data_IF_620109245702
#
_entry.id   IF_620109245702
#
_cell.length_a   1.000
_cell.length_b   1.000
_cell.length_c   1.000
_cell.angle_alpha   90.00
_cell.angle_beta   90.00
_cell.angle_gamma   90.00
#
_symmetry.space_group_name_H-M   'P 1'
#
loop_
_entity.id
_entity.type
_entity.pdbx_description
1 polymer ?
#
# COMPACT_ATOMS: atom_id res chain seq x y z
N UNK A 1 14.86 -28.83 -12.29
CA UNK A 1 15.42 -27.92 -11.23
C UNK A 1 15.86 -26.54 -11.91
N UNK A 2 16.40 -25.86 -13.47
CA UNK A 2 16.40 -25.15 -13.66
C UNK A 2 15.39 -24.02 -14.59
N UNK A 3 13.81 -24.97 -14.87
CA UNK A 3 12.76 -23.84 -14.64
C UNK A 3 12.19 -23.37 -13.30
N UNK A 4 12.15 -23.96 -12.27
CA UNK A 4 12.43 -23.09 -11.01
C UNK A 4 13.73 -21.98 -10.64
N UNK A 5 14.24 -22.21 -11.09
CA UNK A 5 15.71 -21.35 -11.12
C UNK A 5 15.24 -19.90 -11.45
N UNK A 6 15.07 -20.81 -13.41
CA UNK A 6 15.27 -19.09 -14.32
C UNK A 6 13.65 -18.21 -13.64
N UNK A 7 12.58 -19.26 -13.05
CA UNK A 7 11.18 -18.52 -12.65
C UNK A 7 11.66 -17.77 -11.60
N UNK A 8 12.27 -18.08 -10.14
CA UNK A 8 12.55 -17.48 -9.33
C UNK A 8 13.35 -16.43 -9.55
N UNK A 9 14.44 -16.05 -10.44
CA UNK A 9 15.59 -15.15 -11.00
C UNK A 9 13.97 -13.98 -11.51
N UNK A 10 13.26 -14.25 -12.64
CA UNK A 10 12.53 -13.41 -12.84
C UNK A 10 11.60 -12.97 -11.69
N UNK A 11 10.91 -13.30 -10.50
CA UNK A 11 10.18 -13.51 -9.54
C UNK A 11 10.79 -12.30 -8.77
N UNK A 12 12.34 -12.80 -8.64
CA UNK A 12 13.10 -11.77 -7.74
C UNK A 12 13.10 -10.62 -8.06
N UNK A 13 13.40 -10.80 -9.53
CA UNK A 13 13.46 -9.28 -10.43
C UNK A 13 12.03 -8.23 -10.18
N UNK A 14 10.92 -8.85 -10.05
CA UNK A 14 9.84 -8.02 -9.94
C UNK A 14 9.28 -7.77 -8.70
N UNK A 15 9.89 -8.19 -7.67
CA UNK A 15 9.73 -8.16 -6.11
C UNK A 15 10.71 -7.06 -5.92
N UNK A 16 11.92 -7.20 -6.33
CA UNK A 16 12.94 -5.93 -6.19
C UNK A 16 12.72 -4.61 -5.68
N UNK A 17 12.06 -4.01 -6.98
CA UNK A 17 11.55 -2.62 -6.41
C UNK A 17 10.24 -2.27 -5.49
N UNK A 18 9.24 -3.19 -5.53
CA UNK A 18 8.19 -2.99 -4.49
C UNK A 18 8.42 -3.05 -2.82
N UNK A 19 9.62 -3.30 -2.32
CA UNK A 19 9.95 -3.04 -1.16
C UNK A 19 10.17 -0.99 -1.06
N UNK A 20 11.26 -0.96 -2.03
CA UNK A 20 11.67 0.89 -1.99
C UNK A 20 10.53 1.74 -2.42
N UNK A 21 9.82 1.71 -3.14
CA UNK A 21 8.46 2.41 -4.18
C UNK A 21 7.70 2.24 -2.51
N UNK A 22 7.18 1.43 -1.98
CA UNK A 22 5.91 1.23 -0.90
C UNK A 22 6.92 1.83 0.17
N UNK A 23 7.80 2.20 0.61
CA UNK A 23 8.55 2.50 1.63
C UNK A 23 8.93 3.74 1.62
N UNK A 24 8.86 4.60 0.49
CA UNK A 24 9.12 5.83 0.20
C UNK A 24 7.22 6.32 -0.22
N UNK A 25 6.60 6.02 0.49
CA UNK A 25 5.27 6.75 0.12
C UNK A 25 4.66 7.02 1.93
N UNK A 26 5.42 6.63 2.66
CA UNK A 26 5.65 6.81 4.40
C UNK A 26 6.34 7.38 4.88
N UNK A 27 6.44 8.48 6.08
CA UNK A 27 7.33 9.26 6.36
C UNK A 27 8.36 7.82 7.10
N UNK A 28 9.23 8.46 7.56
CA UNK A 28 10.14 7.44 7.89
C UNK A 28 10.09 6.96 9.40
N UNK A 29 9.26 7.49 10.29
CA UNK A 29 8.95 6.78 11.76
C UNK A 29 8.09 6.35 11.58
N UNK A 30 7.35 5.86 10.44
CA UNK A 30 5.74 4.86 10.56
C UNK A 30 5.90 3.77 9.24
N UNK A 31 7.14 3.92 8.51
CA UNK A 31 7.23 3.27 7.23
C UNK A 31 6.76 1.82 7.70
N UNK A 32 7.80 1.15 8.02
CA UNK A 32 8.04 -0.04 8.99
C UNK A 32 6.12 -0.63 8.77
N UNK A 33 5.94 -0.34 9.84
CA UNK A 33 4.16 -0.11 10.60
C UNK A 33 3.50 0.15 9.49
N UNK A 34 3.47 1.15 8.92
CA UNK A 34 2.43 1.51 7.73
C UNK A 34 2.62 0.31 5.99
N UNK A 35 3.97 -0.22 5.82
CA UNK A 35 4.33 -1.11 4.86
C UNK A 35 3.88 -2.69 5.26
N UNK A 36 3.74 -2.95 6.37
CA UNK A 36 3.02 -4.12 7.10
C UNK A 36 1.97 -4.12 6.89
N UNK A 37 1.43 -3.31 7.60
CA UNK A 37 0.03 -3.14 8.12
C UNK A 37 -0.66 -3.30 6.46
N UNK A 38 -0.33 -2.60 5.26
CA UNK A 38 -0.33 -2.75 3.75
C UNK A 38 -0.21 -3.97 3.46
N UNK A 39 0.96 -5.01 3.77
CA UNK A 39 1.12 -6.24 3.49
C UNK A 39 -0.05 -6.90 3.98
N UNK A 40 -0.51 -6.81 5.00
CA UNK A 40 -1.05 -8.09 5.85
C UNK A 40 -2.34 -7.49 5.23
N UNK A 41 -3.11 -6.29 5.55
CA UNK A 41 -4.38 -6.30 4.53
C UNK A 41 -4.61 -6.74 3.45
N UNK A 42 -4.06 -6.51 2.43
CA UNK A 42 -3.34 -6.73 1.29
C UNK A 42 -3.78 -8.48 1.03
N UNK A 43 -2.74 -8.86 1.81
CA UNK A 43 -2.58 -10.85 2.16
C UNK A 43 -3.84 -11.05 2.18
N UNK A 44 -4.54 -10.79 3.31
CA UNK A 44 -5.98 -11.17 3.66
C UNK A 44 -6.86 -11.56 2.61
N UNK A 45 -6.98 -9.90 1.97
CA UNK A 45 -8.01 -10.42 0.24
C UNK A 45 -7.86 -10.39 -0.36
N UNK A 46 -6.54 -10.65 -0.89
CA UNK A 46 -5.95 -10.95 -2.28
C UNK A 46 -5.53 -12.90 -2.04
N UNK A 47 -5.26 -13.23 -0.91
CA UNK A 47 -4.49 -14.32 -0.75
C UNK A 47 -6.03 -15.14 -0.59
N UNK A 48 -6.98 -14.61 -0.07
CA UNK A 48 -8.11 -15.57 0.33
C UNK A 48 -9.21 -15.50 -1.13
N UNK A 49 -9.71 -14.97 -1.42
CA UNK A 49 -10.52 -14.16 -3.01
C UNK A 49 -10.07 -14.92 -3.84
N UNK A 50 -8.79 -14.53 -4.37
CA UNK A 50 -8.26 -15.29 -5.69
C UNK A 50 -8.33 -16.95 -5.53
N UNK A 51 -7.89 -17.60 -4.81
CA UNK A 51 -8.19 -18.79 -5.05
C UNK A 51 -9.67 -19.38 -4.84
N UNK A 52 -10.24 -18.75 -4.13
CA UNK A 52 -11.90 -19.36 -4.09
C UNK A 52 -12.74 -18.94 -5.45
N UNK A 53 -12.39 -17.74 -6.26
CA UNK A 53 -12.55 -17.75 -7.59
C UNK A 53 -12.15 -18.51 -8.20
N UNK A 54 -11.24 -18.52 -8.39
CA UNK A 54 -10.83 -19.36 -9.59
C UNK A 54 -11.02 -20.89 -9.01
N UNK A 55 -11.04 -21.68 -7.84
CA UNK A 55 -11.70 -22.95 -7.38
C UNK A 55 -13.35 -22.98 -8.21
N UNK A 56 -14.42 -21.69 -7.71
CA UNK A 56 -15.54 -21.99 -8.56
C UNK A 56 -16.05 -21.99 -9.60
N UNK A 57 -14.79 -20.50 -11.05
CA UNK A 57 -14.58 -20.92 -11.73
C UNK A 57 -14.47 -22.08 -12.46
N UNK A 58 -13.38 -23.26 -11.90
CA UNK A 58 -12.71 -24.19 -12.67
C UNK A 58 -13.79 -25.39 -12.20
N UNK A 59 -14.73 -25.38 -11.22
CA UNK A 59 -15.46 -25.93 -11.26
C UNK A 59 -16.87 -26.02 -11.93
N UNK A 60 -17.00 -24.72 -12.26
CA UNK A 60 -18.29 -24.18 -13.30
C UNK A 60 -17.88 -24.76 -14.72
N UNK A 61 -16.81 -24.13 -15.04
CA UNK A 61 -16.44 -24.64 -16.26
C UNK A 61 -15.63 -25.77 -16.82
N UNK A 62 -14.95 -26.10 -15.88
CA UNK A 62 -14.12 -27.46 -16.15
C UNK A 62 -12.76 -27.27 -16.92
N UNK A 63 -12.66 -26.12 -16.94
CA UNK A 63 -11.46 -25.03 -17.80
C UNK A 63 -10.42 -24.36 -17.68
N UNK A 64 -9.37 -24.43 -17.63
CA UNK A 64 -8.62 -23.16 -17.37
C UNK A 64 -8.29 -21.59 -17.87
N UNK A 65 -9.67 -21.72 -18.58
CA UNK A 65 -9.56 -20.44 -19.47
C UNK A 65 -10.65 -19.59 -19.01
N UNK A 66 -11.27 -19.66 -18.16
CA UNK A 66 -11.93 -18.57 -17.53
C UNK A 66 -10.88 -17.96 -16.28
N UNK A 67 -10.32 -18.73 -15.51
CA UNK A 67 -9.06 -18.69 -14.72
C UNK A 67 -7.96 -17.85 -15.48
N UNK A 68 -7.62 -18.17 -16.29
CA UNK A 68 -6.90 -17.05 -17.35
C UNK A 68 -7.53 -15.79 -17.51
N UNK A 69 -9.08 -15.69 -17.83
CA UNK A 69 -9.51 -14.05 -18.20
C UNK A 69 -9.48 -13.04 -16.37
N UNK A 70 -9.93 -14.50 -15.20
CA UNK A 70 -9.67 -13.64 -14.08
C UNK A 70 -8.21 -13.05 -13.75
N UNK A 71 -7.13 -13.85 -14.43
CA UNK A 71 -5.84 -13.33 -13.99
C UNK A 71 -5.42 -12.21 -14.92
N UNK A 72 -5.96 -12.41 -16.17
CA UNK A 72 -5.95 -11.17 -16.92
C UNK A 72 -6.42 -9.97 -16.63
N UNK A 73 -7.89 -9.94 -16.05
CA UNK A 73 -8.26 -8.56 -15.53
C UNK A 73 -7.87 -7.82 -14.11
N UNK A 74 -7.36 -9.11 -13.43
CA UNK A 74 -6.70 -8.31 -12.07
C UNK A 74 -5.23 -7.89 -13.10
N UNK A 75 -4.10 -8.54 -13.38
CA UNK A 75 -3.12 -7.48 -14.21
C UNK A 75 -4.06 -6.42 -14.86
N UNK A 76 -4.74 -6.09 -15.75
CA UNK A 76 -5.00 -5.45 -16.05
C UNK A 76 -5.86 -3.72 -15.32
N UNK A 77 -5.83 -4.30 -13.84
CA UNK A 77 -6.28 -3.34 -12.89
C UNK A 77 -4.93 -2.75 -12.15
N UNK A 78 -4.27 -4.10 -11.82
CA UNK A 78 -2.98 -4.16 -11.38
C UNK A 78 -1.72 -2.58 -12.58
N UNK A 79 -2.32 -2.61 -13.51
CA UNK A 79 -1.28 -2.12 -14.62
C UNK A 79 -2.26 -0.35 -14.58
N UNK A 80 -3.24 -0.38 -14.37
CA UNK A 80 -4.09 0.77 -14.01
C UNK A 80 -3.58 1.71 -12.93
N UNK A 81 -3.36 0.77 -12.06
CA UNK A 81 -2.59 0.91 -10.37
C UNK A 81 -1.57 1.38 -10.43
N UNK A 82 -0.62 0.60 -11.08
CA UNK A 82 0.73 0.91 -11.77
C UNK A 82 0.69 2.56 -12.23
N UNK A 83 0.07 2.84 -13.21
CA UNK A 83 0.53 3.80 -14.47
C UNK A 83 -0.55 5.06 -13.44
N UNK A 84 -1.49 4.86 -12.25
CA UNK A 84 -2.37 5.56 -11.83
C UNK A 84 -1.07 6.13 -10.65
N UNK A 85 0.16 5.43 -10.30
CA UNK A 85 0.73 5.51 -9.20
C UNK A 85 1.99 6.52 -9.38
N UNK A 86 1.88 7.94 -8.62
CA UNK A 86 2.97 8.87 -8.34
C UNK A 86 3.91 8.28 -8.69
N UNK A 87 5.04 8.90 -10.10
CA UNK A 87 5.91 8.18 -10.23
C UNK A 87 7.07 8.59 -8.70
N UNK A 88 7.91 8.09 -8.10
CA UNK A 88 8.69 8.33 -6.67
C UNK A 88 9.83 8.33 -7.06
N UNK A 89 10.19 8.23 -8.18
CA UNK A 89 11.75 8.99 -8.57
C UNK A 89 11.91 10.36 -8.36
N UNK A 90 12.71 10.07 -6.89
CA UNK A 90 13.50 11.74 -7.10
C UNK A 90 12.61 12.56 -5.80
N UNK A 91 11.50 11.49 -5.61
CA UNK A 91 10.50 12.18 -4.39
C UNK A 91 11.41 12.51 -3.25
N UNK A 92 11.10 13.74 -2.81
CA UNK A 92 12.44 14.16 -1.48
C UNK A 92 11.83 13.70 -0.51
N UNK A 93 12.27 12.51 0.00
CA UNK A 93 11.93 11.66 1.52
C UNK A 93 11.87 12.88 2.68
N UNK A 94 12.15 14.06 2.42
CA UNK A 94 12.73 15.38 3.12
C UNK A 94 11.45 15.91 3.52
N UNK A 95 10.62 15.93 2.28
CA UNK A 95 9.21 17.17 2.19
C UNK A 95 7.80 16.31 2.44
N UNK A 96 8.09 14.59 2.58
CA UNK A 96 7.28 13.82 3.16
C UNK A 96 7.60 13.87 4.58
N UNK A 97 8.56 13.74 5.02
CA UNK A 97 8.82 13.96 6.51
C UNK A 97 8.28 15.68 7.13
N UNK A 98 8.39 16.56 6.27
CA UNK A 98 8.19 17.98 6.77
C UNK A 98 6.96 18.00 6.46
N UNK A 99 6.02 17.77 5.81
CA UNK A 99 4.62 17.59 5.58
C UNK A 99 4.12 16.65 6.96
N UNK A 100 4.81 15.69 7.38
CA UNK A 100 4.19 15.20 8.65
C UNK A 100 4.59 15.81 9.82
N UNK A 101 5.57 16.56 10.03
CA UNK A 101 5.75 17.30 10.72
C UNK A 101 5.02 18.95 11.00
N UNK A 102 4.71 19.27 10.03
CA UNK A 102 3.48 20.56 9.89
C UNK A 102 2.41 20.02 10.23
N UNK A 103 1.66 19.36 9.72
CA UNK A 103 0.23 18.87 10.30
C UNK A 103 0.43 18.19 11.89
N UNK A 104 1.48 18.02 12.51
CA UNK A 104 1.39 17.73 14.24
C UNK A 104 1.38 18.86 14.64
N UNK A 105 2.07 19.93 14.00
CA UNK A 105 2.50 20.92 14.63
C UNK A 105 1.13 21.92 14.54
N UNK A 106 0.49 21.10 13.39
CA UNK A 106 -1.03 22.07 13.17
C UNK A 106 -1.89 21.21 14.51
N UNK A 107 -2.06 19.82 14.11
CA UNK A 107 -2.57 19.75 15.57
C UNK A 107 -2.32 19.70 17.33
N UNK A 108 -1.12 19.99 17.40
CA UNK A 108 -0.83 20.71 18.42
C UNK A 108 -1.06 21.85 18.83
N UNK A 109 -1.26 22.38 17.94
CA UNK A 109 -1.77 24.21 17.90
C UNK A 109 -2.98 23.92 18.22
N UNK A 110 -3.54 23.42 17.66
CA UNK A 110 -5.37 23.03 17.96
C UNK A 110 -5.39 22.43 19.65
N UNK A 111 -5.07 21.41 19.49
CA UNK A 111 -5.25 20.95 20.91
C UNK A 111 -4.36 22.13 22.26
N UNK A 112 -3.64 22.69 21.96
CA UNK A 112 -3.19 23.97 22.53
C UNK A 112 -3.95 25.25 22.75
N UNK A 113 -5.23 25.15 22.50
CA UNK A 113 -5.96 26.24 22.36
C UNK A 113 -6.71 26.50 23.77
N UNK A 114 -6.82 27.53 24.62
CA UNK A 114 -7.30 28.36 26.00
C UNK A 114 -7.86 26.96 26.45
N UNK A 115 -7.50 26.34 27.40
CA UNK A 115 -8.27 25.05 28.40
C UNK A 115 -9.44 25.99 28.64
N UNK A 116 -10.16 25.53 28.97
CA UNK A 116 -11.86 25.86 29.76
C UNK A 116 -11.80 26.76 31.15
N UNK A 117 -11.18 26.34 31.67
CA UNK A 117 -10.46 27.57 32.71
C UNK A 117 -9.88 28.56 31.98
N UNK A 118 -9.39 28.83 30.84
CA UNK A 118 -8.61 30.39 30.57
C UNK A 118 -9.39 31.13 30.01
N UNK A 119 -10.44 30.54 29.49
CA UNK A 119 -11.91 31.45 29.35
C UNK A 119 -12.52 31.44 30.37
N UNK A 120 -12.64 31.34 31.14
CA UNK A 120 -13.38 31.78 33.12
C UNK A 120 -12.89 32.91 33.33
N UNK A 121 -11.51 32.92 33.28
CA UNK A 121 -10.20 33.81 33.81
C UNK A 121 -10.48 35.38 32.67
N UNK A 122 -10.42 35.09 31.76
CA UNK A 122 -10.52 36.56 30.92
C UNK A 122 -11.70 37.19 30.65
N UNK A 123 -12.88 36.70 31.86
CA UNK A 123 -14.31 37.47 31.83
C UNK A 123 -14.42 38.62 32.72
N UNK A 124 -13.32 38.09 33.76
CA UNK A 124 -13.25 38.82 34.95
C UNK A 124 -12.40 40.79 34.87
#
# INVERSE_FOLDING_TARGET
MSAIVIGLVFHGLMYAVQPAAMAEMFPTRMRYSGVSLGYQVTSIVAGSLAPIIAVRLLATYRSAVPIAWYLAGTAAVSAVAALAATETKGTDLAAVDLADAHHRDDAAAREGGPGPSELVEGTA
#
